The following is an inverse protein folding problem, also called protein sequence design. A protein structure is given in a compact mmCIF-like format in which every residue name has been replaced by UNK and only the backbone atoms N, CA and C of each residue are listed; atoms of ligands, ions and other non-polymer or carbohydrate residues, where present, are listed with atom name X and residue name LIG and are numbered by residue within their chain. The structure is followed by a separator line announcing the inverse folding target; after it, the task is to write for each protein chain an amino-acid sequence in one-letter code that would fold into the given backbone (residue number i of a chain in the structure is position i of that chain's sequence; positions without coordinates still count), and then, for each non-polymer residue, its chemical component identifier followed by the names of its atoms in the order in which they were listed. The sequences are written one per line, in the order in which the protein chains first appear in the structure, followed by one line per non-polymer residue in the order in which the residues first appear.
data_IF_376628499226
#
_entry.id   IF_376628499226
#
_cell.length_a   1.000
_cell.length_b   1.000
_cell.length_c   1.000
_cell.angle_alpha   90.00
_cell.angle_beta   90.00
_cell.angle_gamma   90.00
#
_symmetry.space_group_name_H-M   'P 1'
#
loop_
_entity.id
_entity.type
_entity.pdbx_description
1 polymer ?
#
# COMPACT_ATOMS: atom_id res chain seq x y z
N UNK A 1 7.28 10.66 -23.35
CA UNK A 1 7.85 10.28 -25.11
C UNK A 1 6.96 9.42 -25.85
N UNK A 2 6.72 9.61 -27.28
CA UNK A 2 5.70 8.30 -27.91
C UNK A 2 6.27 6.92 -27.98
N UNK A 3 5.30 5.86 -27.01
CA UNK A 3 5.87 4.98 -27.27
C UNK A 3 6.36 3.80 -27.94
N UNK A 4 5.95 4.35 -29.40
CA UNK A 4 6.32 3.80 -30.55
C UNK A 4 7.66 4.07 -31.27
N UNK A 5 8.33 5.82 -30.85
CA UNK A 5 9.40 6.26 -31.06
C UNK A 5 10.57 5.19 -30.77
N UNK A 6 10.25 4.05 -29.53
CA UNK A 6 11.60 3.85 -28.78
C UNK A 6 11.93 2.92 -29.72
N UNK A 7 13.44 3.00 -30.16
CA UNK A 7 14.64 2.24 -31.18
C UNK A 7 14.38 0.55 -31.15
N UNK A 8 13.30 0.05 -30.09
CA UNK A 8 13.00 -1.25 -30.50
C UNK A 8 11.57 -1.30 -31.24
N UNK A 9 10.81 -0.49 -31.36
CA UNK A 9 9.27 -0.07 -31.71
C UNK A 9 9.22 0.72 -33.27
N UNK A 10 10.01 1.28 -33.60
CA UNK A 10 9.55 2.26 -34.31
C UNK A 10 9.53 1.85 -36.20
N UNK A 11 10.70 0.55 -35.85
CA UNK A 11 11.58 -0.27 -37.21
C UNK A 11 9.59 -1.15 -36.98
N UNK A 12 9.36 -2.09 -36.34
CA UNK A 12 7.89 -3.14 -36.45
C UNK A 12 7.05 -2.49 -37.15
N UNK A 13 7.19 -0.78 -36.29
CA UNK A 13 5.82 0.22 -36.89
C UNK A 13 6.16 0.91 -38.12
N UNK A 14 7.27 0.94 -38.67
CA UNK A 14 6.77 1.20 -40.04
C UNK A 14 6.87 0.14 -41.30
N UNK A 15 7.32 -0.81 -40.49
CA UNK A 15 7.43 -1.99 -41.36
C UNK A 15 5.62 -2.78 -42.01
N UNK A 16 5.33 -2.45 -40.41
CA UNK A 16 3.11 -2.78 -40.55
C UNK A 16 2.83 -1.64 -41.59
N UNK A 17 3.45 -0.40 -42.05
CA UNK A 17 2.76 0.13 -43.13
C UNK A 17 3.20 -0.40 -44.91
N UNK A 18 3.81 -1.21 -44.61
CA UNK A 18 4.06 -2.40 -46.12
C UNK A 18 2.68 -2.89 -46.57
N UNK A 19 2.15 -3.92 -45.82
CA UNK A 19 1.42 -4.65 -46.36
C UNK A 19 -0.31 -3.76 -46.61
N UNK A 20 -0.26 -2.68 -45.57
CA UNK A 20 -1.31 -1.24 -46.07
C UNK A 20 -1.28 -0.42 -47.64
N UNK A 21 0.41 -0.40 -47.80
CA UNK A 21 1.05 0.22 -49.05
C UNK A 21 0.34 -0.83 -50.55
N UNK A 22 0.77 -1.89 -50.07
CA UNK A 22 0.07 -3.35 -51.05
C UNK A 22 -1.13 -3.35 -51.10
N UNK A 23 -1.81 -3.16 -50.70
CA UNK A 23 -3.40 -3.30 -50.40
C UNK A 23 -3.73 -2.01 -51.40
N UNK A 24 -3.62 -0.42 -51.09
CA UNK A 24 -3.33 0.46 -51.66
C UNK A 24 -3.25 0.74 -53.19
N UNK A 25 -1.69 -0.13 -53.49
CA UNK A 25 -1.70 -0.23 -54.72
C UNK A 25 -2.34 -1.28 -55.51
N UNK A 26 -2.98 -2.65 -54.72
CA UNK A 26 -3.88 -3.46 -55.63
C UNK A 26 -4.59 -2.42 -55.88
N UNK A 27 -5.84 -1.96 -55.11
CA UNK A 27 -6.67 -1.18 -55.08
C UNK A 27 -7.10 -0.25 -56.25
N UNK A 28 -5.89 0.57 -56.30
CA UNK A 28 -5.73 1.84 -57.54
C UNK A 28 -5.26 1.19 -58.97
N UNK A 29 -4.85 0.04 -58.83
CA UNK A 29 -4.85 -0.71 -60.30
C UNK A 29 -5.71 -1.47 -60.84
N UNK A 30 -6.17 -2.54 -59.57
CA UNK A 30 -7.09 -3.66 -59.97
C UNK A 30 -8.28 -2.60 -60.88
N UNK A 31 -8.92 -1.55 -60.57
CA UNK A 31 -9.79 -0.82 -61.46
C UNK A 31 -9.65 -0.38 -62.51
N UNK A 32 -7.92 -0.30 -63.02
CA UNK A 32 -7.61 -0.42 -64.70
C UNK A 32 -7.03 1.09 -64.76
N UNK A 33 -7.27 2.14 -63.43
CA UNK A 33 -7.16 3.50 -63.27
C UNK A 33 -5.73 3.49 -63.69
N UNK A 34 -4.96 2.71 -63.23
CA UNK A 34 -3.46 2.77 -62.78
C UNK A 34 -2.51 1.89 -62.99
N UNK A 35 -1.23 2.06 -63.46
CA UNK A 35 -0.07 1.09 -63.87
C UNK A 35 0.45 0.60 -62.33
N UNK A 36 1.16 -0.25 -62.33
CA UNK A 36 1.36 -0.63 -60.82
C UNK A 36 3.06 0.35 -60.49
N UNK A 37 3.59 0.58 -61.82
CA UNK A 37 4.60 1.49 -61.63
C UNK A 37 4.43 2.56 -60.85
N UNK A 38 2.93 3.33 -61.78
CA UNK A 38 2.31 4.68 -61.27
C UNK A 38 1.95 4.73 -59.84
N UNK A 39 0.86 3.74 -59.47
CA UNK A 39 0.48 3.13 -58.10
C UNK A 39 1.07 3.10 -57.42
N UNK A 40 2.48 3.12 -57.00
CA UNK A 40 3.48 2.85 -56.49
C UNK A 40 4.38 4.19 -55.99
N UNK A 41 4.81 4.50 -57.46
CA UNK A 41 5.22 6.03 -57.22
C UNK A 41 4.41 7.24 -56.24
N UNK A 42 2.83 7.03 -56.34
CA UNK A 42 2.12 7.59 -55.33
C UNK A 42 2.11 7.32 -53.70
N UNK A 43 1.49 5.93 -53.78
CA UNK A 43 1.19 5.48 -52.66
C UNK A 43 2.45 4.94 -51.75
N UNK A 44 3.55 4.95 -52.31
CA UNK A 44 4.47 4.68 -51.45
C UNK A 44 4.91 5.49 -50.11
N UNK A 45 5.56 6.91 -50.77
CA UNK A 45 5.87 8.30 -50.32
C UNK A 45 4.50 8.55 -49.52
N UNK A 46 3.10 8.52 -50.13
CA UNK A 46 1.92 9.34 -49.43
C UNK A 46 1.70 8.36 -48.28
N UNK A 47 1.95 7.10 -48.17
CA UNK A 47 2.20 6.12 -46.85
C UNK A 47 3.12 6.31 -46.06
N UNK A 48 4.44 7.07 -46.21
CA UNK A 48 5.70 6.75 -45.25
C UNK A 48 5.04 8.36 -44.65
N UNK A 49 4.11 9.45 -45.54
CA UNK A 49 4.47 10.34 -44.55
C UNK A 49 2.82 10.60 -43.44
N UNK A 50 2.23 10.06 -44.37
CA UNK A 50 0.68 9.40 -43.54
C UNK A 50 1.19 8.58 -42.32
N UNK A 51 1.98 7.94 -42.25
CA UNK A 51 2.71 7.02 -41.12
C UNK A 51 3.04 8.11 -40.02
N UNK A 52 3.55 8.48 -40.17
CA UNK A 52 4.19 10.07 -39.53
C UNK A 52 2.50 10.86 -38.83
N UNK A 53 2.06 11.36 -39.49
CA UNK A 53 0.54 11.91 -39.01
C UNK A 53 0.05 10.85 -38.64
N UNK A 54 -0.06 10.15 -38.68
CA UNK A 54 -0.54 8.82 -37.67
C UNK A 54 0.20 8.66 -35.99
N UNK A 55 0.97 8.93 -35.69
CA UNK A 55 2.17 9.54 -34.57
C UNK A 55 1.48 10.02 -33.99
N UNK A 56 1.45 11.66 -35.05
CA UNK A 56 0.67 12.62 -33.87
C UNK A 56 -0.45 12.52 -33.35
N UNK A 57 -1.53 11.50 -33.98
CA UNK A 57 -2.64 11.68 -33.04
C UNK A 57 -2.61 11.13 -31.78
N UNK A 58 -1.48 10.64 -31.28
CA UNK A 58 -1.20 10.18 -30.06
C UNK A 58 -0.90 11.68 -29.29
N UNK A 59 -0.61 12.48 -29.41
CA UNK A 59 -0.36 13.86 -28.63
C UNK A 59 -1.32 14.41 -28.46
N UNK A 60 -2.90 14.25 -29.56
CA UNK A 60 -4.33 14.26 -29.17
C UNK A 60 -4.47 13.77 -28.58
N UNK A 61 -4.62 12.25 -28.45
CA UNK A 61 -5.22 11.66 -27.22
C UNK A 61 -4.93 11.08 -26.08
N UNK A 62 -3.41 11.44 -25.94
CA UNK A 62 -3.03 11.46 -24.51
C UNK A 62 -3.45 12.79 -23.71
N UNK A 63 -3.64 14.01 -24.78
CA UNK A 63 -3.75 15.45 -24.05
C UNK A 63 -5.53 14.97 -23.81
N UNK A 64 -6.52 14.47 -24.42
CA UNK A 64 -8.00 14.83 -24.02
C UNK A 64 -8.27 13.31 -24.05
N UNK A 65 -8.28 12.50 -22.34
CA UNK A 65 -8.71 11.46 -22.04
C UNK A 65 -10.08 11.16 -22.01
N UNK A 66 -10.49 9.81 -22.36
CA UNK A 66 -11.88 9.60 -22.37
C UNK A 66 -12.52 9.89 -21.02
N UNK A 67 -13.07 10.65 -20.26
CA UNK A 67 -14.28 10.61 -19.49
C UNK A 67 -15.31 10.81 -19.96
N UNK A 68 -16.49 10.11 -19.14
CA UNK A 68 -17.69 9.70 -19.31
C UNK A 68 -18.79 10.99 -19.70
N UNK A 69 -18.10 12.26 -19.25
CA UNK A 69 -19.11 13.49 -19.43
C UNK A 69 -18.60 14.26 -20.66
N UNK A 70 -17.12 14.06 -21.38
CA UNK A 70 -16.61 14.64 -22.54
C UNK A 70 -16.47 13.75 -24.23
N UNK A 71 -17.38 12.54 -24.15
CA UNK A 71 -16.94 10.98 -24.40
C UNK A 71 -17.83 11.52 -25.87
N UNK A 72 -18.68 12.50 -26.17
CA UNK A 72 -19.91 13.27 -27.28
C UNK A 72 -18.42 14.25 -28.13
N UNK A 73 -18.17 14.60 -27.14
CA UNK A 73 -17.34 16.02 -27.83
C UNK A 73 -15.72 15.43 -28.13
N UNK A 74 -15.43 14.19 -27.60
CA UNK A 74 -14.15 13.55 -27.98
C UNK A 74 -14.22 13.06 -29.36
N UNK A 75 -15.58 12.15 -29.47
CA UNK A 75 -15.85 11.76 -30.75
C UNK A 75 -15.76 12.57 -31.85
N UNK A 76 -16.70 13.67 -31.60
CA UNK A 76 -16.83 14.20 -32.58
C UNK A 76 -15.18 15.08 -32.92
N UNK A 77 -14.85 15.50 -32.47
CA UNK A 77 -13.53 16.14 -32.47
C UNK A 77 -12.23 15.40 -32.93
N UNK A 78 -12.09 14.23 -33.31
CA UNK A 78 -11.59 13.08 -33.91
C UNK A 78 -12.40 12.47 -35.30
N UNK A 79 -13.59 12.71 -35.03
CA UNK A 79 -14.48 12.82 -36.43
C UNK A 79 -13.89 13.83 -37.49
N UNK A 80 -13.73 15.05 -37.01
CA UNK A 80 -13.25 16.22 -37.58
C UNK A 80 -11.71 16.71 -37.74
N UNK A 81 -11.25 16.09 -36.98
CA UNK A 81 -9.74 15.61 -37.41
C UNK A 81 -9.20 14.86 -38.29
N UNK A 82 -10.29 13.60 -38.67
CA UNK A 82 -9.84 12.56 -39.66
C UNK A 82 -10.19 13.47 -40.85
N UNK A 83 -11.03 13.79 -40.99
CA UNK A 83 -11.61 14.78 -41.73
C UNK A 83 -10.38 15.61 -42.27
N UNK A 84 -10.15 16.58 -41.77
CA UNK A 84 -8.84 17.62 -42.06
C UNK A 84 -7.78 16.66 -42.49
N UNK A 85 -7.28 15.33 -42.03
CA UNK A 85 -6.28 15.11 -42.21
C UNK A 85 -6.62 14.51 -43.00
N UNK A 86 -7.37 13.58 -43.77
CA UNK A 86 -7.70 13.07 -44.99
C UNK A 86 -7.67 13.98 -45.89
N UNK A 87 -8.43 14.89 -46.09
CA UNK A 87 -8.27 16.02 -46.86
C UNK A 87 -6.98 16.81 -47.32
N UNK A 88 -6.17 16.66 -46.35
CA UNK A 88 -5.08 17.23 -46.51
C UNK A 88 -3.86 16.44 -47.20
N UNK A 89 -3.86 15.05 -46.88
CA UNK A 89 -3.44 13.64 -47.69
C UNK A 89 -4.06 13.51 -48.91
N UNK A 90 -5.19 13.61 -49.24
CA UNK A 90 -5.85 13.99 -51.19
C UNK A 90 -4.91 14.84 -50.89
N UNK A 91 -4.76 16.19 -50.39
CA UNK A 91 -4.57 17.15 -51.65
C UNK A 91 -2.80 17.60 -51.76
N UNK A 92 -2.11 16.55 -50.71
CA UNK A 92 -0.71 16.22 -51.00
C UNK A 92 -0.56 15.23 -52.33
N UNK A 93 -1.73 14.15 -52.05
CA UNK A 93 -1.61 13.33 -53.31
C UNK A 93 -1.57 13.63 -54.74
N UNK A 94 -2.84 15.09 -54.60
CA UNK A 94 -3.05 15.50 -55.55
C UNK A 94 -1.84 16.85 -56.24
N UNK A 95 -1.04 17.18 -55.43
CA UNK A 95 0.22 18.14 -55.33
C UNK A 95 1.30 17.38 -55.89
N UNK A 96 1.56 15.95 -55.76
CA UNK A 96 2.37 14.82 -56.01
C UNK A 96 2.20 14.27 -57.13
N UNK A 97 0.98 14.24 -57.87
CA UNK A 97 0.47 13.80 -58.93
C UNK A 97 0.89 14.70 -60.17
N UNK A 98 0.11 15.86 -59.30
CA UNK A 98 0.37 17.28 -60.68
C UNK A 98 2.05 17.48 -60.83
N UNK A 99 2.84 16.87 -60.25
CA UNK A 99 4.31 16.88 -60.47
C UNK A 99 4.55 15.76 -61.21
N UNK A 100 4.35 14.52 -60.91
CA UNK A 100 4.93 13.51 -61.78
C UNK A 100 4.09 13.47 -63.09
N UNK A 101 2.77 14.06 -63.44
CA UNK A 101 2.10 14.31 -64.47
C UNK A 101 3.20 15.22 -65.56
N UNK A 102 4.16 16.04 -64.97
CA UNK A 102 4.79 17.15 -65.83
C UNK A 102 5.97 16.25 -66.59
N UNK A 103 6.47 15.23 -66.39
CA UNK A 103 7.42 14.29 -66.64
C UNK A 103 6.77 13.30 -67.59
N UNK A 104 7.76 12.70 -69.02
CA UNK A 104 7.51 12.09 -70.15
C UNK A 104 6.40 10.42 -69.59
N UNK A 105 7.02 10.04 -68.29
CA UNK A 105 6.60 8.73 -68.14
C UNK A 105 5.04 8.75 -67.72
N UNK A 106 4.60 9.73 -66.89
CA UNK A 106 3.57 10.12 -66.63
C UNK A 106 1.98 11.08 -67.28
N UNK A 107 2.60 10.85 -68.19
CA UNK A 107 1.74 12.05 -68.87
C UNK A 107 0.00 11.52 -68.90
N UNK A 108 -0.70 12.60 -68.27
CA UNK A 108 -2.37 12.32 -68.30
C UNK A 108 -2.58 11.27 -66.94
N UNK A 109 -1.72 11.68 -65.96
CA UNK A 109 -2.01 10.55 -64.78
C UNK A 109 -2.85 11.36 -63.66
N UNK A 110 -2.81 13.07 -64.06
CA UNK A 110 -3.72 13.57 -63.34
C UNK A 110 -4.99 13.59 -63.67
N UNK A 111 -5.87 13.48 -64.66
CA UNK A 111 -6.75 13.01 -65.13
C UNK A 111 -7.15 11.19 -64.46
N UNK A 112 -6.38 10.89 -64.77
CA UNK A 112 -6.78 9.20 -64.20
C UNK A 112 -6.41 9.04 -62.97
N UNK A 113 -6.14 9.81 -62.11
CA UNK A 113 -6.21 10.24 -60.47
C UNK A 113 -7.71 10.50 -60.05
N UNK A 114 -7.98 11.36 -60.50
CA UNK A 114 -8.76 12.33 -59.89
C UNK A 114 -9.99 11.51 -59.57
N UNK A 115 -10.53 10.36 -60.00
CA UNK A 115 -11.56 9.80 -59.81
C UNK A 115 -11.15 8.65 -58.53
N UNK A 116 -9.54 8.35 -58.14
CA UNK A 116 -9.40 7.75 -56.77
C UNK A 116 -9.28 8.38 -55.67
N UNK A 117 -9.44 9.50 -55.43
CA UNK A 117 -9.23 10.80 -54.63
C UNK A 117 -10.40 10.62 -53.15
N UNK A 118 -11.76 10.16 -53.66
CA UNK A 118 -12.87 9.17 -52.75
C UNK A 118 -12.12 8.00 -52.27
N UNK A 119 -11.37 7.15 -52.86
CA UNK A 119 -10.50 6.03 -52.11
C UNK A 119 -9.82 6.37 -51.04
N UNK A 120 -8.70 7.40 -51.52
CA UNK A 120 -7.90 7.80 -50.62
C UNK A 120 -8.21 8.63 -49.55
N UNK A 121 -9.23 9.12 -49.75
CA UNK A 121 -10.04 10.47 -48.67
C UNK A 121 -10.35 9.27 -47.65
N UNK A 122 -11.40 8.08 -48.14
CA UNK A 122 -11.76 6.88 -47.50
C UNK A 122 -11.17 6.24 -46.61
N UNK A 123 -9.99 6.17 -47.33
CA UNK A 123 -8.59 4.90 -46.36
C UNK A 123 -8.24 6.03 -45.43
N UNK A 124 -7.33 7.21 -45.90
CA UNK A 124 -7.04 8.09 -44.78
C UNK A 124 -7.94 8.36 -43.74
N UNK A 125 -9.09 8.13 -44.05
CA UNK A 125 -9.64 8.64 -42.90
C UNK A 125 -10.18 7.41 -41.99
N UNK A 126 -10.45 6.25 -42.44
CA UNK A 126 -10.35 4.80 -41.84
C UNK A 126 -9.00 4.91 -40.90
N UNK A 127 -8.12 4.71 -41.31
CA UNK A 127 -6.67 4.85 -41.06
C UNK A 127 -6.31 5.51 -39.58
N UNK A 128 -6.87 6.90 -39.97
CA UNK A 128 -6.60 7.96 -39.21
C UNK A 128 -7.35 7.53 -37.15
N UNK A 129 -9.04 7.50 -37.83
CA UNK A 129 -9.61 6.66 -36.95
C UNK A 129 -9.23 5.20 -35.88
N UNK A 130 -8.67 4.65 -36.75
CA UNK A 130 -8.20 3.15 -36.50
C UNK A 130 -6.50 3.65 -35.29
N UNK A 131 -5.88 4.40 -36.25
CA UNK A 131 -4.59 4.84 -35.19
C UNK A 131 -5.22 5.43 -33.93
N UNK A 132 -6.05 6.49 -33.83
CA UNK A 132 -6.79 7.01 -32.55
C UNK A 132 -7.27 5.96 -31.62
N UNK A 133 -8.09 5.30 -32.20
CA UNK A 133 -8.35 3.95 -31.34
C UNK A 133 -7.16 3.19 -30.96
N UNK A 134 -6.11 2.38 -31.30
CA UNK A 134 -5.00 2.25 -31.09
C UNK A 134 -4.37 2.85 -30.19
N UNK A 135 -4.31 4.18 -29.87
CA UNK A 135 -3.62 4.87 -29.16
C UNK A 135 -4.25 5.08 -28.01
N UNK A 136 -5.90 4.85 -28.00
CA UNK A 136 -6.55 5.04 -26.42
C UNK A 136 -6.49 3.28 -25.79
N UNK A 137 -6.56 2.41 -26.95
CA UNK A 137 -5.98 1.06 -26.14
C UNK A 137 -5.04 1.18 -25.53
N UNK A 138 -3.64 1.57 -26.17
CA UNK A 138 -2.34 1.58 -25.38
C UNK A 138 -2.39 2.15 -24.01
N UNK A 139 -2.99 3.61 -24.04
CA UNK A 139 -3.18 4.61 -22.82
C UNK A 139 -4.37 3.63 -21.93
N UNK A 140 -5.08 3.06 -22.22
CA UNK A 140 -5.81 1.83 -21.35
C UNK A 140 -4.92 0.98 -20.92
N UNK A 141 -4.23 0.10 -21.34
CA UNK A 141 -3.41 -0.70 -20.93
C UNK A 141 -2.51 -0.62 -19.77
N UNK A 142 -1.49 0.64 -20.45
CA UNK A 142 -0.61 1.16 -19.45
C UNK A 142 -1.58 1.50 -18.37
N UNK A 143 -2.33 2.25 -18.12
CA UNK A 143 -2.95 2.89 -17.24
C UNK A 143 -3.70 2.33 -16.22
N UNK A 144 -4.46 0.94 -16.61
CA UNK A 144 -4.70 -0.58 -15.97
C UNK A 144 -2.82 -0.88 -15.04
N UNK A 145 -2.22 -1.31 -16.10
CA UNK A 145 -0.93 -1.81 -15.56
C UNK A 145 -0.24 -0.80 -14.04
N UNK A 146 -0.50 0.48 -14.45
CA UNK A 146 -0.23 1.24 -13.24
C UNK A 146 -0.91 0.93 -12.30
N UNK A 147 -2.30 0.74 -12.42
CA UNK A 147 -3.35 0.95 -11.36
C UNK A 147 -3.31 -0.50 -10.47
N UNK A 148 -3.05 -1.81 -11.60
CA UNK A 148 -2.42 -2.59 -10.38
C UNK A 148 -1.01 -2.94 -9.77
N UNK A 149 -0.11 -2.39 -10.09
CA UNK A 149 1.27 -2.32 -9.48
C UNK A 149 0.79 -1.05 -8.94
N UNK A 150 0.03 -0.21 -8.37
CA UNK A 150 0.08 0.62 -7.35
C UNK A 150 -0.92 -0.38 -5.89
N UNK A 151 -1.77 -0.60 -6.81
CA UNK A 151 -2.95 -1.81 -5.52
C UNK A 151 -1.89 -2.43 -4.86
N UNK A 152 -0.89 -2.93 -5.98
CA UNK A 152 -0.01 -4.67 -5.39
C UNK A 152 1.11 -3.62 -3.97
N UNK A 153 1.43 -3.04 -4.31
CA UNK A 153 2.63 -2.06 -3.77
C UNK A 153 1.73 -1.52 -2.26
N UNK A 154 0.31 -1.17 -2.46
CA UNK A 154 -0.55 -0.50 -1.34
C UNK A 154 -0.60 -2.17 -0.51
N UNK A 155 -1.12 -3.25 -1.08
CA UNK A 155 -1.10 -4.56 -0.46
C UNK A 155 -0.11 -4.56 -0.19
N UNK A 156 1.21 -4.84 -0.37
CA UNK A 156 2.53 -5.22 0.24
C UNK A 156 2.63 -4.03 1.53
N UNK A 157 3.19 -3.00 1.06
CA UNK A 157 3.04 -1.80 2.65
C UNK A 157 1.81 -2.21 3.51
N UNK A 158 0.81 -2.66 3.43
CA UNK A 158 -0.37 -3.28 4.23
C UNK A 158 -0.15 -4.37 5.19
N UNK A 159 0.18 -4.97 4.26
CA UNK A 159 0.88 -6.50 5.19
C UNK A 159 2.16 -6.18 5.89
N UNK A 160 3.30 -5.27 5.51
CA UNK A 160 4.43 -4.98 6.48
C UNK A 160 4.05 -3.97 7.70
N UNK A 161 3.02 -3.18 7.23
CA UNK A 161 2.58 -2.78 8.47
C UNK A 161 1.98 -3.95 9.82
N UNK A 162 1.57 -4.68 9.21
CA UNK A 162 0.64 -5.82 10.18
C UNK A 162 1.94 -6.59 10.58
N UNK A 163 2.44 -7.05 9.58
CA UNK A 163 3.28 -7.44 10.22
C UNK A 163 4.57 -6.78 11.17
N UNK A 164 4.70 -5.62 11.49
CA UNK A 164 5.24 -4.69 12.21
C UNK A 164 4.35 -4.70 13.55
N UNK A 165 3.41 -4.12 13.56
CA UNK A 165 2.28 -4.46 14.63
C UNK A 165 2.39 -5.94 15.15
N UNK A 166 2.35 -6.72 14.62
CA UNK A 166 2.61 -7.92 15.24
C UNK A 166 3.78 -8.31 15.97
N UNK A 167 5.13 -7.50 15.41
CA UNK A 167 6.05 -8.37 16.09
C UNK A 167 6.38 -7.62 17.27
N UNK A 168 5.56 -6.35 17.10
CA UNK A 168 5.83 -5.10 18.22
C UNK A 168 4.97 -5.53 19.60
N UNK A 169 3.93 -6.40 19.10
CA UNK A 169 3.34 -7.29 20.49
C UNK A 169 4.20 -8.09 21.07
N UNK A 170 5.06 -8.78 20.80
CA UNK A 170 6.39 -9.28 21.45
C UNK A 170 7.35 -8.14 21.73
N UNK A 171 7.74 -8.04 23.21
CA UNK A 171 8.84 -7.39 23.44
C UNK A 171 10.35 -8.34 22.98
N UNK A 172 10.77 -8.05 22.27
CA UNK A 172 12.04 -8.78 21.66
C UNK A 172 12.97 -9.06 23.26
N UNK A 173 13.05 -8.04 23.78
CA UNK A 173 14.40 -7.76 24.78
C UNK A 173 13.66 -9.14 26.05
N UNK A 174 12.54 -9.22 26.08
CA UNK A 174 11.98 -9.83 27.13
C UNK A 174 12.19 -11.70 26.86
N UNK A 175 12.30 -11.61 25.52
CA UNK A 175 12.09 -12.81 24.75
C UNK A 175 13.63 -13.41 24.88
N UNK A 176 14.44 -12.65 24.38
CA UNK A 176 16.14 -12.81 24.76
C UNK A 176 16.27 -13.22 25.78
N UNK A 177 15.65 -12.26 27.17
CA UNK A 177 16.46 -12.18 28.43
C UNK A 177 15.74 -13.80 29.01
N UNK A 178 14.65 -14.34 28.77
CA UNK A 178 13.93 -15.40 29.03
C UNK A 178 14.81 -16.60 28.41
N UNK A 179 15.22 -16.40 27.21
CA UNK A 179 15.98 -17.76 26.62
C UNK A 179 17.83 -17.64 27.33
N UNK A 180 18.08 -16.87 27.73
CA UNK A 180 19.35 -16.63 27.90
C UNK A 180 18.82 -17.44 29.84
N UNK A 181 17.86 -17.00 30.21
CA UNK A 181 17.81 -17.76 31.65
C UNK A 181 17.09 -19.23 31.75
N UNK A 182 17.01 -19.48 30.31
CA UNK A 182 16.32 -20.63 30.30
C UNK A 182 17.91 -21.55 30.50
N UNK A 183 18.71 -21.16 29.14
CA UNK A 183 20.23 -21.43 28.87
C UNK A 183 20.64 -21.66 30.13
N UNK A 184 20.73 -20.78 31.11
CA UNK A 184 21.33 -20.68 32.66
C UNK A 184 21.32 -21.76 33.26
N UNK A 185 19.75 -22.35 33.30
CA UNK A 185 19.37 -23.15 34.33
C UNK A 185 19.27 -24.49 34.04
N UNK A 186 19.43 -24.66 32.46
CA UNK A 186 19.21 -26.35 31.74
C UNK A 186 20.98 -26.52 32.09
N UNK A 187 22.16 -26.30 32.74
CA UNK A 187 23.17 -26.60 33.41
C UNK A 187 22.80 -26.55 34.85
N UNK A 188 22.40 -25.84 35.70
CA UNK A 188 22.10 -26.21 36.76
C UNK A 188 20.55 -26.77 37.41
N UNK A 189 19.42 -26.84 36.91
CA UNK A 189 18.42 -26.84 37.34
C UNK A 189 17.31 -27.36 35.80
N UNK A 190 17.62 -28.34 35.35
CA UNK A 190 16.56 -28.69 33.97
C UNK A 190 15.49 -29.21 34.53
N UNK A 191 14.97 -29.26 35.64
CA UNK A 191 13.23 -28.94 35.74
C UNK A 191 13.20 -27.85 35.93
N UNK A 192 13.32 -26.84 36.23
CA UNK A 192 12.91 -25.22 36.06
C UNK A 192 13.09 -24.98 34.71
N UNK A 193 14.19 -25.37 34.06
CA UNK A 193 14.42 -24.60 32.63
C UNK A 193 13.10 -25.12 31.90
N UNK A 194 12.73 -26.30 32.34
CA UNK A 194 11.38 -27.20 31.43
C UNK A 194 10.04 -26.24 31.93
N UNK A 195 10.47 -26.43 33.34
CA UNK A 195 9.15 -25.08 33.89
C UNK A 195 8.80 -23.92 33.04
N UNK A 196 10.28 -23.41 33.06
CA UNK A 196 10.04 -21.91 32.40
C UNK A 196 9.72 -21.69 31.12
N UNK A 197 10.18 -22.69 30.34
CA UNK A 197 9.83 -22.93 28.66
C UNK A 197 8.68 -22.94 28.42
N UNK A 198 7.48 -23.70 29.61
CA UNK A 198 6.27 -24.21 29.27
C UNK A 198 5.43 -22.49 29.74
N UNK A 199 6.14 -21.96 30.98
CA UNK A 199 5.73 -20.72 31.14
C UNK A 199 5.93 -19.72 29.71
N UNK A 200 6.79 -19.51 29.28
CA UNK A 200 7.20 -18.59 28.29
C UNK A 200 6.55 -18.92 27.03
N UNK A 201 6.07 -20.43 26.77
CA UNK A 201 5.13 -21.11 25.53
C UNK A 201 3.36 -20.55 25.85
N UNK A 202 3.34 -20.35 27.21
CA UNK A 202 1.81 -20.18 27.69
C UNK A 202 1.72 -18.60 27.24
N UNK A 203 2.63 -17.70 28.12
CA UNK A 203 2.75 -16.46 28.07
C UNK A 203 2.55 -16.16 26.38
N UNK A 204 3.57 -16.51 25.84
CA UNK A 204 3.21 -15.70 24.31
C UNK A 204 2.25 -15.99 23.45
N UNK A 205 1.68 -17.46 23.90
CA UNK A 205 0.40 -17.80 22.87
C UNK A 205 -0.78 -16.97 23.39
N UNK A 206 -0.76 -16.66 24.89
CA UNK A 206 -2.17 -16.06 25.59
C UNK A 206 -1.78 -14.37 25.32
N UNK A 207 -0.55 -14.00 24.81
CA UNK A 207 -0.29 -12.44 24.03
C UNK A 207 -0.71 -12.30 22.92
N UNK A 208 -0.40 -13.37 22.15
CA UNK A 208 -1.30 -13.13 20.84
C UNK A 208 -2.63 -13.82 20.77
N UNK A 209 -3.42 -14.00 21.58
CA UNK A 209 -4.90 -14.79 21.43
C UNK A 209 -4.97 -13.53 22.16
N UNK A 210 -4.89 -12.71 23.27
CA UNK A 210 -6.03 -11.41 23.36
C UNK A 210 -5.47 -10.17 22.37
N UNK A 211 -4.53 -10.60 21.86
CA UNK A 211 -4.16 -9.31 20.77
C UNK A 211 -4.93 -9.02 19.55
N UNK A 212 -5.82 -10.24 19.13
CA UNK A 212 -6.67 -10.30 18.35
C UNK A 212 -8.41 -9.56 18.64
N UNK A 213 -8.22 -9.67 20.22
CA UNK A 213 -9.85 -9.64 21.04
C UNK A 213 -9.56 -7.64 20.79
N UNK A 214 -10.87 -7.43 20.67
CA UNK A 214 -11.53 -6.35 20.93
C UNK A 214 -11.77 -5.43 22.31
N UNK A 215 -12.05 -6.23 23.07
CA UNK A 215 -12.47 -6.64 24.31
C UNK A 215 -11.65 -7.38 25.17
N UNK A 216 -11.19 -7.88 26.05
CA UNK A 216 -10.78 -8.73 27.56
C UNK A 216 -11.78 -8.50 28.51
N UNK A 217 -11.38 -9.24 29.45
CA UNK A 217 -11.76 -9.40 30.76
C UNK A 217 -10.51 -8.68 31.57
N UNK A 218 -10.54 -8.20 32.32
CA UNK A 218 -9.58 -8.16 32.97
C UNK A 218 -8.74 -9.04 34.03
N UNK A 219 -9.54 -9.75 34.33
CA UNK A 219 -9.09 -11.25 34.83
C UNK A 219 -7.86 -11.79 33.76
N UNK A 220 -8.33 -11.95 32.65
CA UNK A 220 -7.38 -12.33 31.17
C UNK A 220 -6.40 -11.62 31.39
N UNK A 221 -6.15 -10.45 31.22
CA UNK A 221 -4.80 -8.91 31.46
C UNK A 221 -4.45 -9.32 32.81
N UNK A 222 -4.87 -9.85 33.85
CA UNK A 222 -4.11 -10.47 35.13
C UNK A 222 -3.77 -11.58 35.24
N UNK A 223 -4.26 -12.53 34.57
CA UNK A 223 -3.79 -13.67 34.00
C UNK A 223 -2.15 -13.84 32.97
N UNK A 224 -2.49 -12.96 32.47
CA UNK A 224 -0.89 -12.61 31.51
C UNK A 224 -0.31 -12.14 32.11
N UNK A 225 -0.36 -11.12 33.26
CA UNK A 225 1.08 -9.98 34.18
C UNK A 225 1.45 -11.71 35.00
N UNK A 226 0.05 -12.35 35.21
CA UNK A 226 0.73 -12.84 36.52
C UNK A 226 2.02 -13.99 35.55
N UNK A 227 1.50 -14.82 34.32
CA UNK A 227 2.81 -15.14 33.84
C UNK A 227 3.98 -14.56 33.52
N UNK A 228 4.01 -13.18 33.28
CA UNK A 228 4.66 -12.44 32.71
C UNK A 228 6.01 -12.24 33.85
N UNK A 229 5.35 -12.00 34.97
CA UNK A 229 5.64 -11.94 36.25
C UNK A 229 6.73 -13.09 36.88
N UNK A 230 6.00 -14.34 36.53
CA UNK A 230 6.74 -15.72 37.00
C UNK A 230 7.85 -16.10 36.33
N UNK A 231 7.47 -15.26 35.03
CA UNK A 231 9.06 -15.78 34.21
C UNK A 231 10.63 -14.64 34.69
N UNK A 232 9.67 -13.66 34.74
CA UNK A 232 10.65 -12.74 35.42
C UNK A 232 11.42 -12.71 36.97
N UNK A 233 10.02 -13.46 37.98
CA UNK A 233 10.70 -14.17 39.11
C UNK A 233 11.85 -15.03 38.69
N UNK A 234 11.52 -15.97 37.98
CA UNK A 234 13.09 -16.67 37.63
C UNK A 234 14.25 -16.36 37.48
N UNK A 235 14.20 -14.51 36.58
CA UNK A 235 15.48 -13.95 36.57
C UNK A 235 15.91 -13.27 37.59
N UNK A 236 14.98 -12.68 38.52
CA UNK A 236 15.03 -11.45 39.82
C UNK A 236 15.47 -12.52 40.94
N UNK A 237 14.60 -13.68 41.12
CA UNK A 237 14.87 -14.32 42.26
C UNK A 237 13.69 -13.41 43.26
N UNK A 238 14.55 -13.31 44.51
CA UNK A 238 13.87 -12.47 45.71
C UNK A 238 14.21 -11.13 45.10
N UNK A 239 14.51 -10.82 44.40
CA UNK A 239 14.87 -9.19 43.98
C UNK A 239 13.42 -8.71 43.64
N UNK A 240 12.27 -9.17 43.03
CA UNK A 240 11.35 -9.36 42.44
C UNK A 240 10.39 -9.46 43.70
N UNK A 241 9.34 -8.37 43.91
CA UNK A 241 8.60 -9.11 44.93
C UNK A 241 7.36 -8.65 44.55
N UNK A 242 6.20 -9.31 44.33
CA UNK A 242 4.81 -9.10 43.86
C UNK A 242 3.73 -9.07 44.76
N UNK A 243 2.93 -7.85 44.68
CA UNK A 243 1.67 -7.68 46.05
C UNK A 243 0.29 -6.96 45.05
N UNK A 244 -0.54 -7.92 45.07
CA UNK A 244 -2.04 -7.81 44.28
C UNK A 244 -2.83 -7.56 45.20
N UNK A 245 -3.63 -6.51 44.91
CA UNK A 245 -4.73 -6.26 45.40
C UNK A 245 -6.29 -5.68 44.97
N UNK A 246 -6.46 -7.15 44.48
CA UNK A 246 -7.57 -6.72 43.30
C UNK A 246 -8.98 -7.25 44.18
N UNK A 247 -9.63 -6.41 43.24
CA UNK A 247 -10.98 -6.32 44.07
C UNK A 247 -12.10 -7.52 43.16
N UNK A 248 -12.77 -8.01 43.55
CA UNK A 248 -13.13 -9.32 43.06
C UNK A 248 -13.94 -8.85 41.74
N UNK A 249 -15.12 -7.66 41.90
CA UNK A 249 -15.91 -6.92 41.35
C UNK A 249 -15.31 -6.36 39.04
N UNK A 250 -14.18 -6.36 40.01
CA UNK A 250 -13.19 -5.52 38.98
C UNK A 250 -12.22 -6.82 37.38
N UNK A 251 -12.36 -7.87 38.65
CA UNK A 251 -12.19 -8.79 37.36
C UNK A 251 -13.30 -9.01 36.27
N UNK A 252 -14.60 -8.78 36.19
CA UNK A 252 -15.63 -9.23 35.11
C UNK A 252 -15.59 -7.82 34.34
N UNK A 253 -14.68 -6.70 34.92
CA UNK A 253 -15.01 -5.36 33.73
C UNK A 253 -13.94 -5.97 32.68
N UNK A 254 -14.89 -4.74 31.60
CA UNK A 254 -14.42 -5.24 29.95
C UNK A 254 -12.82 -3.87 29.83
N UNK A 255 -12.06 -4.35 29.34
CA UNK A 255 -11.18 -3.50 28.94
C UNK A 255 -10.06 -3.29 27.09
N UNK A 256 -9.29 -2.86 26.98
CA UNK A 256 -8.55 -2.77 25.63
C UNK A 256 -7.45 -3.98 25.69
N UNK A 257 -7.29 -5.08 25.03
CA UNK A 257 -6.35 -5.97 25.43
C UNK A 257 -4.51 -5.58 25.48
N UNK A 258 -3.97 -5.66 25.92
CA UNK A 258 -2.72 -5.42 26.61
C UNK A 258 -2.29 -4.44 26.86
N UNK A 259 -3.42 -3.94 27.68
CA UNK A 259 -3.38 -2.54 28.74
C UNK A 259 -2.50 -2.58 29.72
N UNK A 260 -1.91 -3.61 30.40
CA UNK A 260 -1.41 -3.50 31.86
C UNK A 260 0.25 -3.85 31.74
N UNK A 261 0.10 -5.07 30.69
CA UNK A 261 1.44 -5.61 29.81
C UNK A 261 2.64 -4.12 30.37
N UNK A 262 2.45 -3.15 29.49
CA UNK A 262 3.62 -2.10 29.14
C UNK A 262 3.44 -1.41 30.94
N UNK A 263 2.74 -1.80 31.31
CA UNK A 263 2.57 -0.51 32.69
C UNK A 263 3.86 -1.51 33.76
N UNK A 264 3.44 -3.08 33.78
CA UNK A 264 4.12 -3.86 34.57
C UNK A 264 5.17 -4.30 33.94
N UNK A 265 5.74 -4.18 32.65
CA UNK A 265 7.63 -3.99 31.76
C UNK A 265 7.80 -3.23 32.29
N UNK A 266 7.32 -2.00 32.08
CA UNK A 266 7.89 -0.74 32.79
C UNK A 266 8.73 -0.92 34.15
N UNK A 267 7.24 -1.38 35.29
CA UNK A 267 7.79 -1.24 36.63
C UNK A 267 8.93 -2.25 36.88
N UNK A 268 8.77 -3.76 36.02
CA UNK A 268 10.28 -5.02 36.50
C UNK A 268 11.63 -3.61 35.42
N UNK A 269 11.17 -3.43 34.49
CA UNK A 269 12.67 -2.77 33.75
C UNK A 269 13.04 -1.54 34.18
N UNK A 270 12.60 -0.48 34.77
CA UNK A 270 12.86 0.97 35.26
C UNK A 270 12.58 0.88 37.03
N UNK A 271 12.08 -0.09 37.81
CA UNK A 271 11.98 -0.45 38.86
C UNK A 271 12.99 -1.21 39.68
N UNK A 272 12.32 -2.46 39.22
CA UNK A 272 13.35 -3.87 39.65
C UNK A 272 14.83 -4.12 39.21
N UNK A 273 14.83 -4.10 38.04
CA UNK A 273 15.97 -4.02 37.08
C UNK A 273 17.04 -3.19 37.55
N UNK A 274 16.85 -1.85 37.90
CA UNK A 274 17.74 -0.89 37.86
C UNK A 274 18.43 -0.90 39.72
N UNK A 275 17.81 -1.49 40.37
CA UNK A 275 18.04 -1.72 42.07
C UNK A 275 18.24 -2.74 42.62
N UNK A 276 19.58 -2.75 42.67
CA UNK A 276 20.45 -3.34 43.72
C UNK A 276 19.88 -4.63 44.64
N UNK A 277 19.26 -3.90 45.64
CA UNK A 277 18.38 -4.55 46.70
C UNK A 277 17.43 -5.24 46.03
N UNK A 278 16.51 -4.93 45.03
CA UNK A 278 15.47 -5.10 44.43
C UNK A 278 14.29 -4.23 44.88
N UNK A 279 12.90 -4.96 44.77
CA UNK A 279 12.55 -3.93 45.14
C UNK A 279 10.62 -4.60 45.19
N UNK A 280 9.65 -3.92 45.13
CA UNK A 280 7.63 -4.15 45.60
C UNK A 280 7.45 -3.95 43.83
N UNK A 281 6.56 -4.66 43.24
CA UNK A 281 4.90 -4.07 42.01
C UNK A 281 4.04 -4.16 42.66
N UNK A 282 3.40 -3.47 43.24
CA UNK A 282 2.31 -3.67 43.58
C UNK A 282 1.25 -3.59 42.13
N UNK A 283 0.39 -4.09 42.04
CA UNK A 283 -0.83 -4.07 41.11
C UNK A 283 -2.65 -3.94 42.13
N UNK A 284 -3.24 -3.04 42.35
CA UNK A 284 -4.50 -2.85 42.99
C UNK A 284 -5.50 -2.30 41.52
N UNK A 285 -6.58 -2.92 42.00
CA UNK A 285 -7.47 -2.35 40.76
C UNK A 285 -9.34 -2.76 41.96
N UNK A 286 -10.10 -1.44 42.06
CA UNK A 286 -11.23 -1.38 42.26
C UNK A 286 -12.37 -0.73 41.38
N UNK A 287 -13.44 -1.27 41.50
CA UNK A 287 -14.92 -0.86 40.93
C UNK A 287 -15.44 -0.11 41.41
N UNK A 288 -15.46 1.42 41.82
CA UNK A 288 -16.42 1.61 42.36
C UNK A 288 -17.03 3.34 41.88
N UNK A 289 -18.45 3.52 41.74
CA UNK A 289 -19.10 4.20 40.62
C UNK A 289 -19.17 4.27 38.93
N UNK A 290 -19.54 3.22 38.68
CA UNK A 290 -19.30 2.82 37.23
C UNK A 290 -17.87 2.92 36.58
N UNK A 291 -17.14 3.18 37.51
CA UNK A 291 -15.41 2.97 36.65
C UNK A 291 -14.81 2.32 37.70
N UNK A 292 -13.67 1.64 36.54
CA UNK A 292 -12.42 1.02 36.80
C UNK A 292 -11.32 1.61 37.39
N UNK A 293 -10.98 1.51 38.35
CA UNK A 293 -9.96 2.39 39.25
C UNK A 293 -8.46 1.07 38.80
N UNK A 294 -7.54 1.40 38.22
CA UNK A 294 -6.13 0.31 38.19
C UNK A 294 -5.13 1.47 38.92
N UNK A 295 -4.25 0.89 39.75
CA UNK A 295 -2.82 1.02 39.83
C UNK A 295 -1.88 0.53 39.90
N UNK A 296 -0.89 0.47 39.08
CA UNK A 296 0.42 -0.19 39.12
C UNK A 296 1.79 0.76 39.73
N UNK A 297 1.44 0.03 40.53
CA UNK A 297 3.25 0.92 41.58
C UNK A 297 4.68 0.03 41.07
N UNK A 298 5.53 0.93 41.65
CA UNK A 298 7.21 0.07 41.58
C UNK A 298 8.04 0.70 42.49
N UNK A 299 8.79 0.27 43.07
CA UNK A 299 10.21 1.12 43.75
C UNK A 299 10.91 1.37 42.70
N UNK A 300 11.38 2.68 43.08
CA UNK A 300 12.13 3.68 41.60
C UNK A 300 13.57 4.15 42.67
N UNK A 301 14.47 4.53 41.43
CA UNK A 301 15.44 5.06 42.60
C UNK A 301 14.98 6.92 41.63
N UNK A 302 15.07 7.82 42.54
CA UNK A 302 14.59 8.97 42.16
C UNK A 302 16.32 9.60 41.66
N UNK A 303 17.23 9.02 42.07
CA UNK A 303 18.74 9.38 41.85
C UNK A 303 19.75 9.24 40.36
N UNK A 304 18.25 7.86 39.76
CA UNK A 304 18.84 7.23 38.59
C UNK A 304 18.98 8.40 37.73
N UNK A 305 19.77 8.61 36.68
CA UNK A 305 19.90 9.78 35.42
C UNK A 305 18.52 9.11 34.82
N UNK A 306 17.85 10.41 33.98
CA UNK A 306 16.48 9.50 33.10
C UNK A 306 17.44 9.15 32.16
N UNK A 307 16.65 7.95 32.22
CA UNK A 307 16.31 7.11 30.52
C UNK A 307 15.54 7.58 29.71
N UNK A 308 16.22 8.06 28.27
CA UNK A 308 15.68 7.88 27.16
C UNK A 308 14.67 7.43 26.81
N UNK A 309 14.45 6.23 27.20
CA UNK A 309 13.48 5.23 26.57
C UNK A 309 12.19 4.94 27.43
N UNK A 310 11.64 5.57 28.48
CA UNK A 310 10.76 5.87 29.58
C UNK A 310 9.19 6.20 28.70
N UNK A 311 8.56 6.56 27.40
CA UNK A 311 8.13 7.41 27.36
C UNK A 311 6.56 6.74 25.98
N UNK A 312 7.55 5.26 25.91
CA UNK A 312 6.27 4.79 24.46
C UNK A 312 5.62 3.66 25.25
N UNK A 313 5.63 3.01 26.37
CA UNK A 313 4.58 2.21 27.14
C UNK A 313 3.44 2.72 27.80
N UNK A 314 3.60 3.94 28.11
CA UNK A 314 3.07 5.29 28.55
C UNK A 314 1.99 5.83 27.81
N UNK A 315 3.07 6.34 26.50
CA UNK A 315 1.98 6.63 25.47
C UNK A 315 1.04 5.92 24.91
N UNK A 316 1.58 4.86 24.39
CA UNK A 316 0.43 3.41 23.93
C UNK A 316 -0.09 3.39 24.26
N UNK A 317 -0.25 3.20 25.63
CA UNK A 317 -1.97 3.00 26.76
C UNK A 317 -2.77 4.05 26.80
N UNK A 318 -1.85 5.68 26.76
CA UNK A 318 -2.71 6.82 26.69
C UNK A 318 -3.36 6.79 25.18
N UNK A 319 -3.07 6.44 24.15
CA UNK A 319 -3.73 6.78 22.89
C UNK A 319 -4.47 5.02 22.82
N UNK A 320 -4.39 4.15 23.31
CA UNK A 320 -5.65 2.96 23.42
C UNK A 320 -6.78 3.28 24.18
N UNK A 321 -6.47 3.94 25.33
CA UNK A 321 -7.53 4.53 25.98
C UNK A 321 -8.63 5.94 25.81
N UNK A 322 -7.67 6.74 24.94
CA UNK A 322 -8.01 7.77 24.27
C UNK A 322 -8.80 7.21 22.94
N UNK A 323 -8.46 6.22 22.58
CA UNK A 323 -9.26 5.50 20.96
C UNK A 323 -10.27 5.31 21.20
N UNK A 324 -10.76 4.49 22.87
CA UNK A 324 -11.66 3.71 23.02
C UNK A 324 -12.71 4.53 23.76
N UNK A 325 -12.25 5.26 25.06
CA UNK A 325 -13.22 5.64 25.78
C UNK A 325 -13.31 7.60 25.71
N UNK A 326 -11.73 8.16 24.46
CA UNK A 326 -12.25 9.63 24.78
C UNK A 326 -11.24 9.99 25.92
N UNK A 327 -12.60 11.15 26.45
CA UNK A 327 -12.05 12.05 27.78
C UNK A 327 -12.49 11.05 28.95
N UNK A 328 -13.46 10.06 28.49
CA UNK A 328 -13.92 9.25 29.60
C UNK A 328 -12.84 8.37 30.38
N UNK A 329 -11.57 7.91 29.85
CA UNK A 329 -10.61 7.68 30.52
C UNK A 329 -9.77 8.55 30.72
N UNK A 330 -8.34 8.19 31.95
CA UNK A 330 -7.76 8.91 32.80
C UNK A 330 -6.39 8.01 32.93
N UNK A 331 -5.24 8.10 32.61
CA UNK A 331 -4.51 8.28 33.02
C UNK A 331 -3.25 9.22 33.59
N UNK A 332 -2.86 8.90 34.87
CA UNK A 332 -2.08 9.72 35.85
C UNK A 332 -0.54 8.83 36.13
N UNK A 333 -0.07 9.91 36.17
CA UNK A 333 1.74 9.27 36.30
C UNK A 333 2.12 10.32 38.02
N UNK A 334 2.39 9.38 38.90
CA UNK A 334 2.83 9.98 40.06
C UNK A 334 4.09 9.69 40.36
N UNK A 335 5.35 10.34 41.42
CA UNK A 335 6.43 9.82 41.02
C UNK A 335 6.02 10.62 42.81
N UNK A 336 6.53 9.47 43.92
CA UNK A 336 6.29 9.78 46.07
C UNK A 336 7.31 9.59 45.98
N UNK A 337 9.19 10.23 46.60
CA UNK A 337 9.73 9.99 47.17
C UNK A 337 10.82 8.49 46.38
N UNK A 338 10.66 7.56 46.92
CA UNK A 338 10.91 5.97 46.21
C UNK A 338 10.02 5.06 45.24
N UNK A 339 8.65 6.18 45.30
CA UNK A 339 7.49 5.18 44.51
C UNK A 339 7.62 5.33 42.87
N UNK A 340 7.43 4.80 42.47
CA UNK A 340 6.57 5.69 40.72
C UNK A 340 5.14 4.57 40.66
N UNK A 341 4.12 5.83 40.37
CA UNK A 341 2.83 4.98 40.41
C UNK A 341 2.17 5.14 39.13
N UNK A 342 1.46 4.57 38.20
CA UNK A 342 0.85 4.82 37.11
C UNK A 342 -0.63 3.94 37.60
N UNK A 343 -1.87 5.32 37.88
CA UNK A 343 -3.18 4.93 38.13
C UNK A 343 -3.99 5.09 36.34
N UNK A 344 -4.37 4.64 36.14
CA UNK A 344 -6.13 4.02 34.94
C UNK A 344 -7.13 4.22 35.60
N UNK A 345 -7.97 5.13 35.12
CA UNK A 345 -9.63 5.04 35.59
C UNK A 345 -9.74 5.78 34.67
N UNK A 346 -11.21 4.26 33.69
CA UNK A 346 -11.64 4.33 33.18
C UNK A 346 -13.37 3.53 33.10
N UNK A 347 -14.31 3.83 32.19
CA UNK A 347 -15.76 3.39 32.39
C UNK A 347 -15.63 2.27 32.58
N UNK A 348 -16.27 1.18 33.72
CA UNK A 348 -16.43 -0.21 33.98
C UNK A 348 -17.49 -0.88 33.53
N UNK A 349 -17.27 -1.23 31.93
CA UNK A 349 -17.85 -1.90 31.32
C UNK A 349 -17.91 -3.50 31.24
N UNK A 350 -19.08 -4.25 31.50
CA UNK A 350 -19.84 -5.23 31.51
C UNK A 350 -20.27 -6.29 30.06
N UNK A 351 -20.07 -7.38 30.07
CA UNK A 351 -20.50 -7.88 29.14
C UNK A 351 -22.13 -7.98 28.37
N UNK A 352 -22.68 -7.44 29.81
CA UNK A 352 -24.20 -7.24 29.33
C UNK A 352 -24.62 -5.82 28.90
N UNK A 353 -23.81 -5.11 28.71
CA UNK A 353 -23.66 -3.55 28.15
C UNK A 353 -22.73 -3.61 26.76
N UNK A 354 -22.08 -4.51 26.61
CA UNK A 354 -21.37 -4.67 25.02
C UNK A 354 -22.15 -5.24 24.24
#
# INVERSE_FOLDING_TARGET
MHPLLTRNRFGPYLLAWIPLAAILIFLTTSGGALGWVESAAIVVPLCLVYAFICLSAWYTSKGAPIQRENTLRLFLGHIAAAALVSSLWVALALALVYVLAKTATFQGLDLRFAPLTRIFFAAGFLLYLLAVASHYVILSLEASSEAEARAMQTSIQARDAELKALKAQINPHFLFNSLNSISALTSIDSSRARDMCVLLGDFLRMTLGLGEKTLVRFSEELELLQKYLAIEKVRFGDRLKMHENIQEESKACLLPPLLLQPLVENAVKHGIAGLPEGGDVRLSAERQNGRLAIVVENSWDPDAPPRRSGGLGLKNVQQRLEARYGKEANVRVNTEGELFQVSLSLPAESEEKA
#
